data_IF_480928697371
#
_entry.id   IF_480928697371
#
_cell.length_a   1.000
_cell.length_b   1.000
_cell.length_c   1.000
_cell.angle_alpha   90.00
_cell.angle_beta   90.00
_cell.angle_gamma   90.00
#
_symmetry.space_group_name_H-M   'P 1'
#
loop_
_entity.id
_entity.type
_entity.pdbx_description
1 polymer ?
#
# COMPACT_ATOMS: atom_id res chain seq x y z
N UNK A 1 15.63 15.69 -17.81
CA UNK A 1 16.34 15.92 -16.53
C UNK A 1 17.54 15.61 -16.02
N UNK A 2 18.14 17.11 -15.48
CA UNK A 2 19.21 16.67 -14.94
C UNK A 2 19.76 16.49 -13.55
N UNK A 3 20.90 15.68 -13.43
CA UNK A 3 20.83 15.30 -11.67
C UNK A 3 20.41 15.87 -10.56
N UNK A 4 20.80 17.36 -10.83
CA UNK A 4 20.89 18.70 -10.19
C UNK A 4 19.03 18.68 -9.68
N UNK A 5 18.18 18.75 -10.42
CA UNK A 5 17.01 18.68 -10.55
C UNK A 5 16.50 17.74 -10.09
N UNK A 6 16.62 16.56 -10.07
CA UNK A 6 15.82 14.93 -9.26
C UNK A 6 16.28 15.24 -8.50
N UNK A 7 18.06 15.70 -7.84
CA UNK A 7 18.40 15.68 -6.11
C UNK A 7 17.69 16.85 -5.53
N UNK A 8 17.16 17.95 -5.90
CA UNK A 8 16.58 19.25 -5.24
C UNK A 8 15.33 19.03 -5.29
N UNK A 9 15.14 18.38 -6.37
CA UNK A 9 13.43 17.46 -5.81
C UNK A 9 13.23 16.34 -4.64
N UNK A 10 13.80 15.41 -5.01
CA UNK A 10 13.96 14.54 -4.17
C UNK A 10 14.29 14.91 -2.33
N UNK A 11 15.10 16.19 -2.57
CA UNK A 11 15.28 16.57 -0.71
C UNK A 11 14.27 17.05 -0.27
N UNK A 12 13.29 18.02 -1.19
CA UNK A 12 11.84 18.63 -1.31
C UNK A 12 10.81 17.45 -0.26
N UNK A 13 11.00 16.50 -1.65
CA UNK A 13 10.06 14.99 -1.56
C UNK A 13 10.95 13.88 -0.93
N UNK A 14 11.76 13.71 0.06
CA UNK A 14 12.40 12.55 0.53
C UNK A 14 11.90 11.01 0.21
N UNK A 15 10.15 10.65 0.23
CA UNK A 15 9.51 10.10 -0.12
C UNK A 15 8.66 10.20 -1.41
N UNK A 16 9.56 10.11 -2.24
CA UNK A 16 8.84 9.94 -4.16
C UNK A 16 8.33 9.06 -4.54
N UNK A 17 8.49 8.41 -3.83
CA UNK A 17 7.44 6.66 -3.80
C UNK A 17 6.09 6.92 -2.54
N UNK A 18 5.28 6.28 -3.23
CA UNK A 18 3.91 6.43 -2.79
C UNK A 18 3.93 5.12 -1.40
N UNK A 19 3.93 5.05 0.09
CA UNK A 19 3.80 3.52 0.66
C UNK A 19 3.04 2.64 -0.07
N UNK A 20 2.94 1.36 0.53
CA UNK A 20 2.27 0.36 0.19
C UNK A 20 0.65 0.53 0.25
N UNK A 21 0.51 1.04 1.52
CA UNK A 21 -1.03 1.65 2.13
C UNK A 21 -1.61 2.87 0.97
N UNK A 22 -0.72 3.65 0.75
CA UNK A 22 -1.61 4.91 -0.28
C UNK A 22 -1.61 4.41 -1.78
N UNK A 23 -1.09 3.34 -1.89
CA UNK A 23 -1.25 1.98 -3.39
C UNK A 23 -2.51 1.26 -3.11
N UNK A 24 -2.52 0.77 -1.79
CA UNK A 24 -3.67 -0.11 -1.98
C UNK A 24 -5.13 0.95 -1.73
N UNK A 25 -4.82 1.85 -1.01
CA UNK A 25 -6.11 2.66 -0.99
C UNK A 25 -6.76 3.24 -2.48
N UNK A 26 -5.59 3.80 -2.91
CA UNK A 26 -6.03 3.90 -4.36
C UNK A 26 -6.46 2.89 -5.72
N UNK A 27 -6.30 1.53 -5.09
CA UNK A 27 -6.28 0.48 -5.92
C UNK A 27 -8.12 0.42 -5.76
N UNK A 28 -8.33 0.47 -4.27
CA UNK A 28 -9.53 0.38 -3.33
C UNK A 28 -10.66 0.78 -4.01
N UNK A 29 -9.92 1.99 -4.01
CA UNK A 29 -10.61 3.10 -4.81
C UNK A 29 -11.59 3.23 -5.70
N UNK A 30 -9.98 2.74 -6.82
CA UNK A 30 -10.65 2.35 -8.37
C UNK A 30 -11.73 1.31 -8.77
N UNK A 31 -11.45 0.20 -7.66
CA UNK A 31 -12.16 -0.82 -7.50
C UNK A 31 -13.62 -0.15 -7.11
N UNK A 32 -14.20 -0.15 -6.08
CA UNK A 32 -14.67 0.80 -5.62
C UNK A 32 -15.74 1.62 -6.68
N UNK A 33 -15.21 2.64 -7.36
CA UNK A 33 -15.67 3.42 -8.78
C UNK A 33 -16.13 2.49 -9.62
N UNK A 34 -15.22 1.39 -10.27
CA UNK A 34 -15.63 0.32 -11.44
C UNK A 34 -17.59 -0.24 -10.58
N UNK A 35 -17.12 -0.85 -9.41
CA UNK A 35 -18.20 -1.45 -9.44
C UNK A 35 -19.20 -0.90 -8.61
N UNK A 36 -19.37 0.63 -8.41
CA UNK A 36 -20.86 1.71 -7.98
C UNK A 36 -21.17 1.74 -6.59
N UNK A 37 -20.35 0.28 -5.71
CA UNK A 37 -20.71 0.29 -4.23
C UNK A 37 -19.60 0.17 -3.69
N UNK A 38 -19.95 0.54 -2.09
CA UNK A 38 -18.95 0.31 -1.13
C UNK A 38 -18.79 -1.21 -1.03
N UNK A 39 -17.66 -1.04 -0.61
CA UNK A 39 -16.64 -2.71 -0.65
C UNK A 39 -15.88 -2.83 0.92
N UNK A 40 -16.02 -3.27 1.60
CA UNK A 40 -15.11 -3.34 2.73
C UNK A 40 -13.80 -4.49 2.52
N UNK A 41 -13.04 -3.63 2.30
CA UNK A 41 -11.83 -4.60 1.57
C UNK A 41 -10.95 -5.55 3.23
N UNK A 42 -11.03 -6.50 2.98
CA UNK A 42 -10.31 -7.49 4.55
C UNK A 42 -8.91 -6.75 4.08
N UNK A 43 -8.42 -6.32 4.76
CA UNK A 43 -6.51 -6.43 5.19
C UNK A 43 -6.49 -7.47 5.79
N UNK A 44 -5.38 -8.78 5.07
CA UNK A 44 -4.74 -9.33 5.89
C UNK A 44 -3.72 -8.89 7.47
N UNK A 45 -4.00 -8.52 8.66
CA UNK A 45 -3.50 -7.87 9.45
C UNK A 45 -2.76 -9.34 9.78
N UNK A 46 -1.50 -9.09 9.52
CA UNK A 46 -0.80 -10.51 9.90
C UNK A 46 -0.73 -11.62 10.75
N UNK A 47 -1.05 -12.52 9.98
CA UNK A 47 -1.54 -13.50 10.72
C UNK A 47 -0.08 -14.06 11.18
N UNK A 48 0.21 -13.91 12.68
CA UNK A 48 1.21 -14.42 13.64
C UNK A 48 1.11 -15.84 12.91
N UNK A 49 1.62 -16.45 12.31
CA UNK A 49 1.75 -17.88 11.96
C UNK A 49 1.90 -18.46 13.65
N UNK A 50 0.82 -18.50 14.15
CA UNK A 50 0.88 -19.53 15.60
C UNK A 50 1.26 -20.97 15.17
N UNK A 51 2.17 -21.06 15.78
CA UNK A 51 2.90 -22.49 15.90
C UNK A 51 1.92 -23.62 15.91
N UNK A 52 0.86 -23.97 15.56
CA UNK A 52 0.19 -24.73 15.57
C UNK A 52 0.88 -26.31 16.01
N UNK A 53 1.68 -26.61 17.10
CA UNK A 53 2.34 -27.87 16.84
C UNK A 53 1.48 -29.17 17.11
N UNK A 54 1.51 -30.11 16.67
CA UNK A 54 0.41 -31.24 16.53
C UNK A 54 -0.66 -31.00 17.26
N UNK A 55 -1.12 -31.62 17.85
CA UNK A 55 -1.70 -33.10 18.19
C UNK A 55 -1.67 -34.18 17.52
N UNK A 56 -0.67 -34.77 18.57
CA UNK A 56 -0.40 -36.26 18.24
C UNK A 56 0.54 -37.03 19.65
#
# INVERSE_FOLDING_TARGET
MKYEEIREYLKRNPYCFRTTEEKENEFNLRIMQREGRKINFAKAAGRKFGSTEQNL
#
